data_IF_133288497179
#
_entry.id   IF_133288497179
#
_cell.length_a   1.000
_cell.length_b   1.000
_cell.length_c   1.000
_cell.angle_alpha   90.00
_cell.angle_beta   90.00
_cell.angle_gamma   90.00
#
_symmetry.space_group_name_H-M   'P 1'
#
loop_
_entity.id
_entity.type
_entity.pdbx_description
1 polymer ?
#
# COMPACT_ATOMS: atom_id res chain seq x y z
N UNK A 1 35.73 -9.59 -59.70
CA UNK A 1 35.68 -9.93 -58.71
C UNK A 1 34.43 -9.52 -57.86
N UNK A 2 33.63 -10.33 -57.44
CA UNK A 2 32.37 -10.00 -56.41
C UNK A 2 32.78 -9.92 -54.98
N UNK A 3 32.66 -8.77 -54.28
CA UNK A 3 32.92 -8.96 -52.71
C UNK A 3 31.52 -9.06 -52.10
N UNK A 4 31.28 -10.14 -51.36
CA UNK A 4 30.28 -10.04 -50.89
C UNK A 4 30.10 -9.09 -49.41
N UNK A 5 28.95 -8.56 -49.56
CA UNK A 5 28.35 -7.49 -48.59
C UNK A 5 28.28 -8.36 -47.20
N UNK A 6 28.63 -8.33 -46.45
CA UNK A 6 28.28 -8.86 -45.12
C UNK A 6 27.37 -7.84 -44.49
N UNK A 7 26.39 -8.37 -44.13
CA UNK A 7 25.43 -7.81 -43.56
C UNK A 7 25.33 -8.30 -41.83
N UNK A 8 25.88 -7.47 -41.18
CA UNK A 8 26.19 -7.05 -39.54
C UNK A 8 24.74 -7.39 -39.48
N UNK A 9 23.75 -8.15 -38.83
CA UNK A 9 22.68 -8.09 -38.06
C UNK A 9 22.49 -7.94 -36.54
N UNK A 10 22.67 -6.43 -36.72
CA UNK A 10 22.71 -6.15 -35.26
C UNK A 10 21.38 -6.63 -34.77
N UNK A 11 21.38 -7.89 -33.93
CA UNK A 11 20.36 -7.66 -33.28
C UNK A 11 20.61 -7.12 -31.64
N UNK A 12 19.32 -6.27 -31.60
CA UNK A 12 18.96 -5.17 -30.44
C UNK A 12 18.17 -6.44 -29.44
N UNK A 13 18.87 -6.30 -28.85
CA UNK A 13 18.66 -7.12 -27.58
C UNK A 13 18.09 -6.15 -26.08
N UNK A 14 17.00 -5.96 -26.63
CA UNK A 14 15.69 -5.60 -25.85
C UNK A 14 16.07 -5.62 -24.28
N UNK A 15 16.36 -5.26 -23.75
CA UNK A 15 16.51 -5.80 -22.31
C UNK A 15 14.94 -5.76 -22.29
N UNK A 16 14.45 -7.11 -21.68
CA UNK A 16 13.51 -7.61 -21.42
C UNK A 16 13.56 -7.03 -19.67
N UNK A 17 12.54 -5.79 -19.84
CA UNK A 17 12.53 -5.04 -18.27
C UNK A 17 11.37 -5.66 -17.81
N UNK A 18 11.40 -6.68 -16.79
CA UNK A 18 10.85 -7.77 -15.52
C UNK A 18 9.90 -6.69 -15.07
N UNK A 19 8.36 -6.56 -15.35
CA UNK A 19 7.97 -6.43 -14.58
C UNK A 19 6.70 -7.07 -13.25
N UNK A 20 6.87 -6.95 -12.02
CA UNK A 20 6.05 -7.49 -11.69
C UNK A 20 4.77 -6.65 -11.13
N UNK A 21 3.25 -7.61 -11.29
CA UNK A 21 2.34 -6.49 -11.21
C UNK A 21 2.02 -7.51 -9.85
N UNK A 22 1.11 -6.54 -9.17
CA UNK A 22 1.02 -6.79 -7.43
C UNK A 22 -0.30 -6.49 -7.35
N UNK A 23 -1.05 -7.05 -8.35
CA UNK A 23 -3.02 -6.90 -7.75
C UNK A 23 -3.21 -6.44 -6.36
N UNK A 24 -4.71 -5.50 -6.59
CA UNK A 24 -5.42 -5.37 -5.73
C UNK A 24 -5.71 -6.43 -4.53
N UNK A 25 -5.96 -7.43 -4.93
CA UNK A 25 -6.54 -8.68 -3.81
C UNK A 25 -5.15 -9.37 -3.65
N UNK A 26 -3.92 -9.33 -4.29
CA UNK A 26 -2.70 -9.70 -3.13
C UNK A 26 -2.71 -8.98 -2.10
N UNK A 27 -2.96 -6.69 -2.06
CA UNK A 27 -2.46 -6.66 -1.08
C UNK A 27 -3.59 -6.64 -0.41
N UNK A 28 -4.63 -6.97 -0.06
CA UNK A 28 -5.74 -6.87 0.61
C UNK A 28 -5.74 -7.90 1.14
N UNK A 29 -5.04 -9.15 0.61
CA UNK A 29 -4.59 -10.39 1.85
C UNK A 29 -3.72 -10.10 2.37
N UNK A 30 -2.79 -9.31 2.34
CA UNK A 30 -1.69 -9.21 2.69
C UNK A 30 -1.57 -8.24 3.67
N UNK A 31 -2.27 -7.30 3.71
CA UNK A 31 -2.64 -6.28 4.88
C UNK A 31 -3.52 -6.95 5.75
N UNK A 32 -4.31 -7.41 5.41
CA UNK A 32 -5.85 -8.19 6.46
C UNK A 32 -4.50 -8.74 7.62
N UNK A 33 -3.94 -9.70 6.83
CA UNK A 33 -2.94 -10.64 7.95
C UNK A 33 -2.12 -9.81 8.39
N UNK A 34 -1.56 -9.19 8.02
CA UNK A 34 -0.08 -8.39 8.62
C UNK A 34 -1.01 -7.30 10.17
N UNK A 35 -1.87 -6.77 9.74
CA UNK A 35 -2.81 -6.29 10.79
C UNK A 35 -3.75 -7.41 11.77
N UNK A 36 -3.82 -8.43 10.99
CA UNK A 36 -4.46 -9.68 12.25
C UNK A 36 -3.57 -10.11 13.51
N UNK A 37 -2.00 -9.79 12.81
CA UNK A 37 -0.91 -10.20 13.77
C UNK A 37 -0.55 -8.90 14.35
N UNK A 38 -0.63 -7.68 14.13
CA UNK A 38 -0.35 -6.37 15.14
C UNK A 38 -1.75 -6.62 15.89
N UNK A 39 -2.31 -7.18 16.69
CA UNK A 39 -3.61 -6.66 17.64
C UNK A 39 -3.13 -6.10 18.78
N UNK A 40 -3.30 -5.05 18.86
CA UNK A 40 -2.93 -4.32 19.70
C UNK A 40 -4.20 -4.13 20.89
N UNK A 41 -4.05 -3.72 22.29
CA UNK A 41 -4.93 -4.29 23.00
C UNK A 41 -5.92 -3.05 23.18
N UNK A 42 -5.94 -2.37 22.34
CA UNK A 42 -6.84 -0.82 23.03
C UNK A 42 -7.40 -0.76 21.41
N UNK A 43 -6.70 -0.84 20.42
CA UNK A 43 -7.45 -0.26 19.59
C UNK A 43 -7.00 -1.33 18.56
N UNK A 44 -8.52 -1.84 17.39
CA UNK A 44 -8.38 -3.49 16.50
C UNK A 44 -8.77 -2.40 15.79
N UNK A 45 -7.82 -2.56 14.22
CA UNK A 45 -8.36 -2.51 12.92
C UNK A 45 -9.10 -3.73 12.54
N UNK A 46 -9.84 -3.38 11.72
CA UNK A 46 -10.59 -4.38 11.34
C UNK A 46 -10.96 -4.38 9.88
N UNK A 47 -10.99 -5.33 9.24
CA UNK A 47 -11.73 -5.48 7.88
C UNK A 47 -11.05 -4.35 7.11
N UNK A 48 -9.92 -4.01 6.86
CA UNK A 48 -8.86 -3.38 6.07
C UNK A 48 -8.86 -3.53 4.28
N UNK A 49 -9.68 -2.59 3.59
CA UNK A 49 -9.76 -2.59 2.41
C UNK A 49 -8.53 -1.47 1.24
N UNK A 50 -7.44 -2.06 0.80
CA UNK A 50 -6.75 -0.94 -0.20
C UNK A 50 -7.65 -1.56 -1.61
N UNK A 51 -7.29 0.14 -1.89
CA UNK A 51 -8.04 0.60 -3.37
C UNK A 51 -6.58 0.89 -3.61
N UNK A 52 -6.36 0.71 -5.30
CA UNK A 52 -5.15 1.31 -5.87
C UNK A 52 -5.88 2.34 -7.03
N UNK A 53 -5.38 3.47 -6.97
CA UNK A 53 -5.56 4.37 -8.08
C UNK A 53 -4.48 4.87 -8.57
N UNK A 54 -4.70 6.17 -9.30
CA UNK A 54 -3.12 6.36 -9.93
C UNK A 54 -2.73 7.29 -9.36
N UNK A 55 -1.38 6.66 -9.06
CA UNK A 55 -0.30 7.42 -8.42
C UNK A 55 -0.30 7.30 -6.66
N UNK A 56 -1.46 6.96 -6.01
CA UNK A 56 -1.97 6.55 -5.17
C UNK A 56 -2.88 5.50 -4.54
N UNK A 57 -3.05 5.18 -2.99
CA UNK A 57 -3.62 3.94 -2.55
C UNK A 57 -4.76 4.79 -1.41
N UNK A 58 -6.01 4.26 -1.56
CA UNK A 58 -6.76 4.35 -0.31
C UNK A 58 -7.16 3.19 0.52
N UNK A 59 -6.74 3.08 1.44
CA UNK A 59 -7.23 2.28 3.20
C UNK A 59 -8.35 2.51 3.55
N UNK A 60 -9.22 2.12 3.20
CA UNK A 60 -10.28 1.72 4.50
C UNK A 60 -10.79 0.99 5.46
N UNK A 61 -10.76 1.09 6.77
CA UNK A 61 -10.85 0.08 7.74
C UNK A 61 -11.90 0.58 9.09
N UNK A 62 -12.08 -0.45 10.03
CA UNK A 62 -12.95 -0.19 10.94
C UNK A 62 -12.15 -0.19 12.00
N UNK A 63 -12.51 1.07 13.04
CA UNK A 63 -11.60 1.01 14.03
C UNK A 63 -12.49 0.70 15.20
N UNK A 64 -12.48 -0.15 15.98
CA UNK A 64 -12.63 -0.85 17.17
C UNK A 64 -11.69 -0.49 18.32
N UNK A 65 -12.33 0.51 19.37
CA UNK A 65 -11.42 0.77 21.01
C UNK A 65 -12.37 0.67 21.72
N UNK A 66 -11.37 0.19 22.76
CA UNK A 66 -12.47 0.57 24.05
C UNK A 66 -12.73 1.87 24.80
N UNK A 67 -11.98 3.22 24.01
CA UNK A 67 -12.06 4.42 24.09
C UNK A 67 -13.38 5.10 23.63
N UNK A 68 -14.01 4.32 22.26
CA UNK A 68 -14.76 4.68 21.39
C UNK A 68 -16.19 4.05 22.12
N UNK A 69 -17.42 4.42 21.94
CA UNK A 69 -18.21 4.48 22.09
C UNK A 69 -19.15 2.73 21.59
N UNK A 70 -18.63 3.17 19.93
CA UNK A 70 -19.09 2.44 19.30
C UNK A 70 -17.93 2.31 18.02
N UNK A 71 -17.96 1.24 16.52
CA UNK A 71 -17.17 0.80 15.91
C UNK A 71 -16.96 2.05 14.77
N UNK A 72 -15.96 2.69 14.90
CA UNK A 72 -15.76 3.84 13.80
C UNK A 72 -15.44 3.29 12.11
N UNK A 73 -15.87 3.58 11.11
CA UNK A 73 -15.20 3.38 9.92
C UNK A 73 -14.43 4.63 9.51
N UNK A 74 -13.09 4.41 8.66
CA UNK A 74 -12.69 5.50 8.35
C UNK A 74 -11.80 4.93 6.90
N UNK A 75 -11.37 6.16 5.94
CA UNK A 75 -10.59 6.24 4.86
C UNK A 75 -9.73 6.94 4.68
N UNK A 76 -7.67 6.47 4.61
CA UNK A 76 -7.41 7.19 4.36
C UNK A 76 -6.47 7.08 3.02
N UNK A 77 -5.58 8.06 2.44
CA UNK A 77 -5.15 8.01 1.59
C UNK A 77 -3.77 7.38 1.93
N UNK A 78 -3.01 7.04 1.13
CA UNK A 78 -1.60 6.52 1.42
C UNK A 78 -0.77 6.51 0.14
N UNK A 79 0.53 6.77 0.14
CA UNK A 79 1.40 6.49 -0.52
C UNK A 79 2.34 5.19 -0.85
N UNK A 80 2.18 4.24 -1.42
CA UNK A 80 2.89 2.97 -1.62
C UNK A 80 4.51 3.22 -1.89
N UNK A 81 5.72 2.90 -1.19
CA UNK A 81 6.61 3.38 -1.10
C UNK A 81 7.51 1.59 -1.12
N UNK A 82 8.67 1.73 -2.02
CA UNK A 82 9.64 0.34 -2.04
C UNK A 82 10.31 0.75 -0.67
N UNK A 83 10.83 -0.19 -0.01
CA UNK A 83 11.98 -0.10 1.21
C UNK A 83 13.20 -1.40 0.78
N UNK A 84 14.25 -0.80 -0.38
CA UNK A 84 14.65 -2.15 -1.10
C UNK A 84 15.74 -2.59 -0.28
N UNK A 85 15.80 -2.27 1.26
CA UNK A 85 16.49 -2.72 2.45
C UNK A 85 15.61 -4.07 2.89
N UNK A 86 14.62 -3.89 2.72
CA UNK A 86 13.60 -5.05 3.37
C UNK A 86 12.70 -5.69 2.36
N UNK A 87 12.73 -5.74 0.96
CA UNK A 87 12.04 -5.79 -0.23
C UNK A 87 10.71 -5.78 0.19
N UNK A 88 10.12 -4.47 0.57
CA UNK A 88 8.58 -4.01 1.09
C UNK A 88 8.32 -2.66 0.86
N UNK A 89 7.04 -3.14 0.24
CA UNK A 89 6.25 -1.53 -0.15
C UNK A 89 5.51 -1.30 1.25
N UNK A 90 5.84 -0.33 1.59
CA UNK A 90 5.23 0.34 2.60
C UNK A 90 4.30 1.50 2.47
N UNK A 91 2.99 1.74 3.43
CA UNK A 91 2.51 2.82 3.24
C UNK A 91 3.15 3.81 4.11
N UNK A 92 2.92 4.89 3.67
CA UNK A 92 3.81 6.27 3.53
C UNK A 92 2.94 7.10 3.53
N UNK A 93 2.98 8.40 4.01
CA UNK A 93 2.09 9.47 4.02
C UNK A 93 0.94 9.63 4.16
N UNK A 94 0.22 9.11 5.19
CA UNK A 94 -1.00 8.64 5.66
C UNK A 94 -1.71 10.14 5.78
N UNK A 95 -2.68 10.46 5.30
CA UNK A 95 -4.09 11.62 5.66
C UNK A 95 -5.47 10.61 5.16
N UNK A 96 -6.09 11.43 6.45
CA UNK A 96 -7.75 10.75 6.79
C UNK A 96 -8.82 11.58 5.59
N UNK A 97 -9.21 10.71 4.99
CA UNK A 97 -10.06 11.01 3.82
C UNK A 97 -11.54 11.70 4.33
N UNK A 98 -12.23 10.35 5.12
CA UNK A 98 -13.18 9.99 5.51
C UNK A 98 -13.69 9.69 7.03
N UNK A 99 -14.02 10.08 7.57
CA UNK A 99 -14.53 9.13 9.04
C UNK A 99 -16.32 9.06 9.14
N UNK A 100 -17.09 8.17 9.55
CA UNK A 100 -18.08 7.28 9.62
C UNK A 100 -17.88 6.96 11.06
N UNK A 101 -18.95 7.57 11.90
CA UNK A 101 -19.13 7.48 13.50
C UNK A 101 -20.60 7.33 13.82
N UNK A 102 -21.23 6.66 13.75
CA UNK A 102 -22.92 7.00 13.54
C UNK A 102 -23.33 7.00 14.70
N UNK A 103 -22.44 6.77 15.88
CA UNK A 103 -22.94 6.33 17.70
C UNK A 103 -22.40 7.67 18.17
N UNK A 104 -21.16 8.83 17.43
CA UNK A 104 -20.64 10.04 17.75
C UNK A 104 -21.88 11.06 17.64
N UNK A 105 -21.73 12.48 18.43
CA UNK A 105 -22.15 13.26 18.56
C UNK A 105 -21.45 14.21 17.31
N UNK A 106 -21.99 15.19 17.05
CA UNK A 106 -21.23 15.83 15.49
C UNK A 106 -20.21 16.68 16.66
N UNK A 107 -20.22 17.14 17.64
CA UNK A 107 -19.22 18.15 18.51
C UNK A 107 -18.43 17.28 18.26
N UNK A 108 -18.58 16.00 18.97
CA UNK A 108 -17.36 14.90 19.09
C UNK A 108 -16.73 14.42 18.42
N UNK A 109 -17.14 14.85 16.90
CA UNK A 109 -16.70 14.10 15.20
C UNK A 109 -14.99 14.81 15.13
N UNK A 110 -14.72 16.08 15.41
CA UNK A 110 -13.51 16.17 15.52
C UNK A 110 -12.43 16.44 16.39
N UNK A 111 -12.83 15.92 17.71
CA UNK A 111 -12.16 15.14 18.36
C UNK A 111 -12.01 13.79 18.07
N UNK A 112 -12.66 12.91 17.21
CA UNK A 112 -12.26 12.00 16.90
C UNK A 112 -11.14 12.18 15.66
N UNK A 113 -11.95 12.77 14.72
CA UNK A 113 -10.93 13.16 13.45
C UNK A 113 -9.12 13.24 14.09
N UNK A 114 -8.99 14.25 15.06
CA UNK A 114 -8.22 14.40 15.65
C UNK A 114 -7.17 13.15 16.33
N UNK A 115 -8.01 12.39 17.18
CA UNK A 115 -7.55 10.72 17.34
C UNK A 115 -7.12 10.16 16.53
N UNK A 116 -7.84 10.11 15.43
CA UNK A 116 -7.14 9.11 13.85
C UNK A 116 -6.17 9.69 13.21
N UNK A 117 -5.74 11.01 12.93
CA UNK A 117 -4.51 11.47 12.62
C UNK A 117 -3.65 11.67 13.28
N UNK A 118 -3.91 11.61 15.30
CA UNK A 118 -2.80 11.89 15.94
C UNK A 118 -2.03 10.50 16.39
N UNK A 119 -3.34 9.35 16.51
CA UNK A 119 -2.69 7.96 17.17
C UNK A 119 -2.88 6.96 15.86
N UNK A 120 -3.59 6.87 15.12
CA UNK A 120 -4.20 5.20 14.25
C UNK A 120 -3.42 6.05 13.00
N UNK A 121 -3.65 6.91 12.07
CA UNK A 121 -2.37 7.09 11.07
C UNK A 121 -1.12 7.06 11.40
N UNK A 122 -0.20 7.23 12.27
CA UNK A 122 1.07 7.08 12.77
C UNK A 122 1.41 5.58 13.05
N UNK A 123 0.47 5.02 13.57
CA UNK A 123 0.38 3.54 13.99
C UNK A 123 0.32 2.53 12.34
N UNK A 124 -0.22 3.08 11.27
CA UNK A 124 -0.32 2.53 10.18
C UNK A 124 1.06 3.08 9.14
N UNK A 125 1.45 3.98 9.41
CA UNK A 125 2.40 4.58 8.70
C UNK A 125 3.72 3.94 8.98
N UNK A 126 4.34 3.39 8.22
CA UNK A 126 5.52 2.63 7.95
C UNK A 126 5.09 1.29 7.54
N UNK A 127 3.78 0.46 7.79
CA UNK A 127 3.11 -0.71 7.61
C UNK A 127 3.06 -1.09 6.26
N UNK A 128 3.84 -2.56 6.39
CA UNK A 128 4.28 -3.08 5.97
C UNK A 128 3.29 -3.63 4.83
N UNK A 129 2.88 -3.16 3.27
CA UNK A 129 1.04 -3.45 2.70
C UNK A 129 1.97 -4.97 1.55
N UNK A 130 3.26 -5.00 0.92
CA UNK A 130 3.13 -5.64 0.25
C UNK A 130 4.93 -6.39 0.63
N UNK A 131 5.53 -7.54 0.64
CA UNK A 131 6.54 -8.25 0.81
C UNK A 131 6.93 -8.77 -0.39
N UNK A 132 7.85 -8.83 -0.95
CA UNK A 132 8.36 -9.41 -2.13
C UNK A 132 9.74 -10.54 -1.47
N UNK A 133 9.74 -11.82 -2.11
CA UNK A 133 10.62 -12.56 -2.21
C UNK A 133 12.23 -11.92 -2.08
N UNK A 134 13.28 -12.25 -0.93
CA UNK A 134 15.06 -11.59 -0.80
C UNK A 134 14.90 -11.35 -2.04
N UNK A 135 15.25 -12.48 -3.02
CA UNK A 135 15.48 -12.69 -4.35
C UNK A 135 15.57 -11.20 -5.15
N UNK A 136 14.13 -11.24 -5.26
CA UNK A 136 13.61 -9.91 -6.19
C UNK A 136 13.65 -8.53 -5.61
N UNK A 137 13.58 -8.44 -4.65
CA UNK A 137 13.75 -7.67 -3.55
C UNK A 137 14.95 -6.35 -3.74
N UNK A 138 15.97 -7.13 -4.08
CA UNK A 138 16.85 -6.12 -4.30
C UNK A 138 17.03 -5.86 -6.01
N UNK A 139 16.28 -6.42 -6.46
CA UNK A 139 16.40 -5.68 -7.94
C UNK A 139 15.25 -4.66 -8.38
N UNK A 140 14.79 -4.15 -7.42
CA UNK A 140 13.63 -3.14 -7.99
C UNK A 140 14.37 -2.21 -8.18
N UNK A 141 13.45 -1.67 -9.27
CA UNK A 141 14.37 -0.07 -9.29
C UNK A 141 13.25 0.48 -9.73
N UNK A 142 12.27 0.09 -10.07
CA UNK A 142 10.69 1.59 -9.44
C UNK A 142 9.29 1.03 -9.67
N UNK A 143 8.90 1.72 -8.64
CA UNK A 143 7.26 1.15 -8.20
C UNK A 143 6.24 1.91 -8.82
N UNK A 144 5.34 1.47 -9.16
CA UNK A 144 4.13 2.62 -10.18
C UNK A 144 2.93 2.05 -9.17
N UNK A 145 2.15 3.54 -8.91
CA UNK A 145 0.66 3.01 -8.62
C UNK A 145 -0.13 3.33 -9.64
N UNK A 146 -0.79 2.18 -10.00
CA UNK A 146 -1.87 2.03 -11.05
C UNK A 146 -3.21 1.64 -10.63
N UNK A 147 -4.60 2.06 -11.15
CA UNK A 147 -5.04 1.80 -11.27
C UNK A 147 -5.42 -0.02 -11.21
N UNK A 148 -6.24 -0.26 -9.93
CA UNK A 148 -6.14 -1.74 -9.68
C UNK A 148 -4.78 -3.02 -9.61
N UNK A 149 -3.52 -2.07 -9.44
CA UNK A 149 -2.62 -2.82 -9.66
C UNK A 149 -1.41 -1.95 -8.94
N UNK A 150 -0.16 -2.67 -8.26
CA UNK A 150 1.38 -2.00 -8.42
C UNK A 150 1.98 -3.02 -9.50
N UNK A 151 2.81 -1.93 -10.20
CA UNK A 151 3.68 -1.88 -11.11
C UNK A 151 4.84 -2.11 -10.79
N UNK A 152 5.87 -3.04 -10.45
CA UNK A 152 6.98 -3.26 -10.02
C UNK A 152 8.52 -3.55 -11.60
N UNK A 153 9.29 -2.44 -11.47
CA UNK A 153 9.98 -2.82 -12.35
C UNK A 153 11.46 -3.45 -11.74
N UNK A 154 12.18 -4.35 -12.33
CA UNK A 154 13.58 -5.00 -12.05
C UNK A 154 14.57 -3.61 -13.12
#
# INVERSE_FOLDING_TARGET
>A
MKKPLLALSIFLICPSVFAIDISEAMLNRYVAQKLAEKRQKDVQIIDPKVSLLDGYATICATIRSKLLPDAVDFCANMTPQWRQETGSVLATHMSLVSLNAPGVREKDVELLKSIVNQVVLPRLEGTEVYKADNFIGKQVSDLKVLPGRLDISL
#
